data_IF_942431806085
#
_entry.id   IF_942431806085
#
_cell.length_a   1.000
_cell.length_b   1.000
_cell.length_c   1.000
_cell.angle_alpha   90.00
_cell.angle_beta   90.00
_cell.angle_gamma   90.00
#
_symmetry.space_group_name_H-M   'P 1'
#
loop_
_entity.id
_entity.type
_entity.pdbx_description
1 polymer ?
#
# COMPACT_ATOMS: atom_id res chain seq x y z
N UNK A 1 -18.44 7.12 3.35
CA UNK A 1 -18.21 7.60 4.36
C UNK A 1 -17.04 6.86 5.01
N UNK A 2 -15.93 7.54 5.67
CA UNK A 2 -14.19 6.82 6.32
C UNK A 2 -15.14 6.19 7.05
N UNK A 3 -14.51 4.69 6.80
CA UNK A 3 -14.53 3.74 7.74
C UNK A 3 -13.35 3.82 9.62
N UNK A 4 -13.88 3.91 10.48
CA UNK A 4 -13.65 4.13 11.40
C UNK A 4 -13.02 2.70 12.14
N UNK A 5 -11.42 2.81 11.99
CA UNK A 5 -10.56 1.67 12.48
C UNK A 5 -10.68 1.36 14.23
N UNK A 6 -10.60 0.18 14.58
CA UNK A 6 -10.40 0.21 16.19
C UNK A 6 -8.98 0.95 16.14
N UNK A 7 -8.86 1.39 17.25
CA UNK A 7 -7.67 1.75 17.64
C UNK A 7 -7.01 0.51 18.28
N UNK A 8 -5.61 0.13 17.94
CA UNK A 8 -4.64 -0.57 18.52
C UNK A 8 -4.31 -0.36 19.76
N UNK A 9 -4.54 -0.79 21.18
CA UNK A 9 -3.93 -0.45 22.30
C UNK A 9 -2.72 -1.75 22.33
N UNK A 10 -1.39 -0.69 22.43
CA UNK A 10 -0.42 -0.91 22.54
C UNK A 10 0.23 -1.18 24.30
N UNK A 11 -0.07 -2.21 24.69
CA UNK A 11 0.09 -2.39 25.89
C UNK A 11 1.55 -1.58 26.21
N UNK A 12 1.67 -1.38 27.56
CA UNK A 12 3.03 -0.59 28.54
C UNK A 12 3.45 -1.48 28.68
N UNK A 13 4.30 -1.97 28.29
CA UNK A 13 5.26 -2.31 28.84
C UNK A 13 6.30 -1.69 29.26
N UNK A 14 6.72 -2.23 30.77
CA UNK A 14 7.66 -1.56 31.49
C UNK A 14 9.18 -1.14 30.88
N UNK A 15 9.54 -1.87 29.83
CA UNK A 15 10.70 -1.52 28.88
C UNK A 15 10.50 -1.32 27.76
N UNK A 16 10.04 0.02 27.49
CA UNK A 16 9.79 0.44 25.90
C UNK A 16 11.42 1.45 25.47
N UNK A 17 12.26 0.38 25.58
CA UNK A 17 13.58 1.05 25.08
C UNK A 17 13.95 0.90 23.35
N UNK A 18 12.92 1.55 22.62
CA UNK A 18 13.06 1.71 21.46
C UNK A 18 14.62 2.35 21.37
N UNK A 19 15.11 1.65 20.17
CA UNK A 19 16.95 2.72 19.64
C UNK A 19 16.04 3.83 19.30
N UNK A 20 17.27 4.87 19.72
CA UNK A 20 17.59 6.24 19.22
C UNK A 20 16.94 6.70 17.88
N UNK A 21 17.73 5.66 16.63
CA UNK A 21 17.20 5.40 15.06
C UNK A 21 16.73 4.19 14.78
N UNK A 22 16.16 4.17 13.93
CA UNK A 22 15.77 2.96 13.42
C UNK A 22 15.34 2.94 11.70
N UNK A 23 15.85 2.41 11.03
CA UNK A 23 15.70 2.08 9.67
C UNK A 23 15.08 0.90 9.16
N UNK A 24 14.03 0.79 8.59
CA UNK A 24 13.34 -1.05 8.11
C UNK A 24 14.10 -1.37 7.30
N UNK A 25 14.73 0.09 6.30
CA UNK A 25 15.53 -0.99 5.15
C UNK A 25 17.25 -1.91 5.87
N UNK A 26 17.75 -1.08 6.95
CA UNK A 26 18.17 -1.46 7.59
C UNK A 26 18.19 -3.28 8.17
N UNK A 27 17.08 -2.89 8.93
CA UNK A 27 16.56 -4.34 9.88
C UNK A 27 15.88 -5.17 8.98
N UNK A 28 15.31 -4.97 7.53
CA UNK A 28 14.74 -5.88 7.00
C UNK A 28 15.72 -5.83 5.32
N UNK A 29 16.57 -6.02 4.91
CA UNK A 29 17.39 -5.35 3.76
C UNK A 29 16.69 -6.89 2.76
N UNK A 30 16.44 -7.75 3.59
CA UNK A 30 15.64 -8.62 2.18
C UNK A 30 14.61 -8.54 1.24
N UNK A 31 13.61 -7.48 2.19
CA UNK A 31 12.93 -6.66 1.71
C UNK A 31 12.70 -5.51 0.72
N UNK A 32 12.93 -6.40 -0.86
CA UNK A 32 12.64 -4.99 -1.83
C UNK A 32 11.91 -3.81 -1.65
N UNK A 33 10.61 -4.28 -1.05
CA UNK A 33 9.55 -3.09 -1.36
C UNK A 33 10.29 -1.79 -0.43
N UNK A 34 10.40 -2.20 0.58
CA UNK A 34 11.02 -0.88 1.12
C UNK A 34 11.69 0.49 0.88
N UNK A 35 12.59 0.08 -0.27
CA UNK A 35 13.03 0.51 -0.99
C UNK A 35 12.88 1.16 -2.28
N UNK A 36 11.21 0.49 -2.79
CA UNK A 36 10.86 1.45 -3.85
C UNK A 36 10.17 2.23 -3.60
N UNK A 37 10.47 3.39 -4.58
CA UNK A 37 9.74 4.41 -4.62
C UNK A 37 9.00 4.32 -6.07
N UNK A 38 7.21 4.22 -6.13
CA UNK A 38 6.66 4.27 -6.80
C UNK A 38 6.15 6.18 -7.36
N UNK A 39 5.16 5.64 -8.59
CA UNK A 39 4.85 7.58 -9.04
C UNK A 39 3.39 7.49 -9.76
N UNK A 40 2.47 7.92 -9.00
CA UNK A 40 1.02 8.14 -8.78
C UNK A 40 0.87 8.76 -10.27
N UNK A 41 2.10 9.35 -10.81
CA UNK A 41 1.91 10.28 -11.92
C UNK A 41 0.56 11.28 -12.10
N UNK A 42 -0.18 11.69 -12.79
CA UNK A 42 -1.55 12.81 -12.74
C UNK A 42 -2.44 12.30 -12.09
N UNK A 43 -2.59 11.37 -10.96
CA UNK A 43 -4.24 10.82 -10.40
C UNK A 43 -3.54 10.91 -9.18
N UNK A 44 -4.40 11.47 -8.32
CA UNK A 44 -4.88 11.99 -6.64
C UNK A 44 -5.02 10.17 -6.39
N UNK A 45 -4.28 9.98 -6.18
CA UNK A 45 -4.24 8.29 -5.12
C UNK A 45 -3.18 8.17 -4.64
N UNK A 46 -2.21 9.15 -4.05
CA UNK A 46 -1.86 8.83 -3.23
C UNK A 46 -2.24 8.09 -1.90
N UNK A 47 -3.60 8.20 -1.36
CA UNK A 47 -4.04 7.34 -0.48
C UNK A 47 -4.08 5.61 -0.51
N UNK A 48 -3.76 5.40 -2.14
CA UNK A 48 -4.31 4.21 -2.36
C UNK A 48 -2.44 3.85 -2.63
N UNK A 49 -2.07 4.00 -3.34
CA UNK A 49 0.08 4.31 -2.88
C UNK A 49 0.09 3.96 -1.46
N UNK A 50 0.38 4.60 -1.13
CA UNK A 50 1.25 4.93 0.75
C UNK A 50 0.09 3.12 1.43
N UNK A 51 -1.09 3.16 0.86
CA UNK A 51 -1.68 1.81 1.70
C UNK A 51 -1.07 0.69 0.86
N UNK A 52 -0.85 0.52 -0.17
CA UNK A 52 -0.27 -0.79 -0.99
C UNK A 52 0.80 -0.68 -0.48
N UNK A 53 1.83 0.04 -0.53
CA UNK A 53 3.25 0.10 0.18
C UNK A 53 3.24 -0.15 1.34
N UNK A 54 2.53 0.00 2.35
CA UNK A 54 2.17 -0.30 3.69
C UNK A 54 2.12 -2.10 3.55
N UNK A 55 1.12 -2.13 2.93
CA UNK A 55 0.89 -3.72 2.60
C UNK A 55 2.01 -4.79 2.04
N UNK A 56 2.64 -3.87 1.24
CA UNK A 56 3.91 -4.50 0.57
C UNK A 56 5.30 -4.88 1.70
N UNK A 57 5.54 -3.98 2.29
CA UNK A 57 6.33 -3.77 3.53
C UNK A 57 5.85 -5.18 4.22
N UNK A 58 4.81 -4.96 5.12
CA UNK A 58 4.06 -5.88 5.93
C UNK A 58 4.01 -7.65 5.35
N UNK A 59 3.67 -7.33 3.90
CA UNK A 59 3.83 -8.60 3.71
C UNK A 59 4.99 -9.44 3.89
N UNK A 60 6.16 -8.79 3.39
CA UNK A 60 7.66 -9.12 3.39
C UNK A 60 7.86 -9.12 4.80
N UNK A 61 8.23 -8.03 5.43
CA UNK A 61 8.35 -8.17 6.79
C UNK A 61 7.80 -9.39 7.96
N UNK A 62 6.82 -9.91 7.79
CA UNK A 62 5.93 -10.81 8.37
C UNK A 62 5.77 -12.23 7.70
N UNK A 63 6.23 -12.66 7.03
CA UNK A 63 6.99 -13.36 6.32
C UNK A 63 8.57 -13.52 6.09
N UNK A 64 9.15 -13.24 6.93
CA UNK A 64 10.42 -13.08 6.80
C UNK A 64 11.54 -13.23 5.79
N UNK A 65 11.11 -12.40 4.23
CA UNK A 65 11.20 -12.25 3.43
C UNK A 65 10.74 -13.16 2.13
N UNK A 66 9.95 -14.37 2.17
CA UNK A 66 9.57 -15.36 1.60
C UNK A 66 8.54 -14.54 0.39
N UNK A 67 7.64 -13.74 0.76
CA UNK A 67 6.82 -12.76 0.26
C UNK A 67 7.12 -11.48 -0.34
N UNK A 68 7.58 -11.39 -1.15
CA UNK A 68 7.74 -10.08 -1.86
C UNK A 68 6.72 -9.89 -3.02
N UNK A 69 5.62 -9.72 -2.73
CA UNK A 69 4.38 -9.39 -3.45
C UNK A 69 4.40 -7.48 -3.22
N UNK A 70 4.11 -6.88 -4.44
CA UNK A 70 3.70 -5.66 -4.57
C UNK A 70 2.22 -5.58 -4.47
N UNK A 71 1.46 -4.85 -3.44
CA UNK A 71 0.46 -4.94 -3.54
C UNK A 71 -0.08 -3.95 -4.53
N UNK A 72 -1.17 -3.97 -5.14
CA UNK A 72 -1.73 -2.96 -6.25
C UNK A 72 -2.29 -1.59 -6.00
N UNK A 73 -1.56 -0.71 -5.79
CA UNK A 73 -2.44 0.76 -5.65
C UNK A 73 -3.41 0.73 -7.02
N UNK A 74 -3.30 0.30 -8.51
CA UNK A 74 -4.39 0.63 -9.14
C UNK A 74 -5.40 -0.41 -8.67
N UNK A 75 -5.23 -1.82 -8.28
CA UNK A 75 -6.65 -2.27 -8.05
C UNK A 75 -7.28 -1.17 -6.92
N UNK A 76 -6.40 -0.57 -5.98
CA UNK A 76 -7.49 -0.05 -4.92
C UNK A 76 -7.88 1.15 -5.35
N UNK A 77 -7.42 1.87 -6.24
CA UNK A 77 -7.88 3.06 -7.11
C UNK A 77 -9.16 2.88 -7.70
N UNK A 78 -8.97 1.78 -8.51
CA UNK A 78 -9.97 1.55 -9.37
C UNK A 78 -11.43 0.67 -8.62
N UNK A 79 -11.08 -0.03 -7.92
CA UNK A 79 -12.11 -1.00 -7.67
C UNK A 79 -12.58 -1.02 -6.16
N UNK A 80 -12.07 -0.50 -5.29
CA UNK A 80 -12.02 -0.27 -4.27
C UNK A 80 -13.45 1.25 -4.37
N UNK A 81 -14.57 1.07 -4.41
CA UNK A 81 -15.78 1.59 -4.62
C UNK A 81 -15.96 2.77 -2.67
N UNK A 82 -15.73 2.28 -1.96
CA UNK A 82 -15.80 3.04 -0.68
C UNK A 82 -14.35 3.43 0.03
N UNK A 83 -13.35 2.97 -0.82
CA UNK A 83 -11.81 4.02 -0.70
C UNK A 83 -11.61 5.05 -0.26
N UNK A 84 -12.24 5.61 -1.62
CA UNK A 84 -12.56 6.99 -2.79
C UNK A 84 -13.10 7.11 -3.81
N UNK A 85 -12.51 8.18 -4.88
CA UNK A 85 -13.03 8.61 -5.60
C UNK A 85 -12.32 8.81 -6.61
N UNK A 86 -11.39 7.51 -6.63
CA UNK A 86 -10.45 7.18 -7.34
C UNK A 86 -9.27 8.11 -7.28
N UNK A 87 -8.82 9.03 -8.87
CA UNK A 87 -7.86 9.59 -9.08
C UNK A 87 -8.17 10.99 -8.40
N UNK A 88 -9.28 11.54 -7.58
CA UNK A 88 -9.86 12.47 -7.09
C UNK A 88 -9.91 12.32 -5.14
N UNK A 89 -9.27 11.39 -4.36
CA UNK A 89 -8.61 11.41 -3.26
C UNK A 89 -9.31 10.09 -2.68
N UNK A 90 -9.15 9.87 -1.06
CA UNK A 90 -9.67 8.95 -0.85
C UNK A 90 -9.08 8.48 0.72
N UNK A 91 -9.75 7.35 0.95
CA UNK A 91 -9.64 7.19 2.99
C UNK A 91 -8.65 6.38 2.93
N UNK A 92 -7.99 6.28 3.59
CA UNK A 92 -6.01 5.09 3.65
C UNK A 92 -7.17 4.27 4.79
N UNK A 93 -7.64 4.51 6.10
CA UNK A 93 -8.46 3.19 6.59
C UNK A 93 -9.42 2.42 5.66
N UNK A 94 -10.09 2.84 4.83
CA UNK A 94 -11.08 2.05 4.76
C UNK A 94 -9.68 0.85 3.42
N UNK A 95 -8.81 1.74 2.74
CA UNK A 95 -7.97 0.44 1.97
C UNK A 95 -7.52 -0.77 2.91
N UNK A 96 -7.11 -0.71 3.67
CA UNK A 96 -6.78 -1.97 5.18
C UNK A 96 -7.93 -2.85 5.25
N UNK A 97 -9.28 -2.17 5.37
CA UNK A 97 -10.76 -2.70 6.02
C UNK A 97 -11.24 -3.73 4.29
N UNK A 98 -10.87 -2.75 3.03
CA UNK A 98 -10.58 -3.89 2.32
C UNK A 98 -9.72 -5.26 1.73
N UNK A 99 -8.92 -4.28 1.72
CA UNK A 99 -7.35 -5.64 1.78
C UNK A 99 -8.31 -6.69 2.73
N UNK A 100 -8.28 -6.84 3.90
CA UNK A 100 -8.96 -7.41 4.62
C UNK A 100 -9.96 -8.28 4.16
N UNK A 101 -11.04 -7.41 3.41
CA UNK A 101 -12.38 -8.41 3.67
C UNK A 101 -12.02 -8.64 2.03
N UNK A 102 -11.65 -8.22 0.90
CA UNK A 102 -11.61 -8.21 -0.59
C UNK A 102 -10.51 -8.97 -0.98
N UNK A 103 -9.61 -9.14 -0.32
CA UNK A 103 -8.33 -8.90 -0.87
C UNK A 103 -7.68 -8.65 -2.11
N UNK A 104 -6.61 -7.70 -2.10
CA UNK A 104 -6.00 -7.04 -4.04
C UNK A 104 -5.04 -8.12 -4.20
N UNK A 105 -4.95 -7.74 -5.63
CA UNK A 105 -4.16 -8.89 -6.15
C UNK A 105 -2.91 -8.07 -6.30
N UNK A 106 -1.78 -8.69 -6.79
CA UNK A 106 -0.49 -8.13 -7.37
C UNK A 106 -0.21 -7.21 -8.03
N UNK A 107 0.47 -5.71 -7.90
CA UNK A 107 0.67 -5.33 -8.94
C UNK A 107 1.81 -4.11 -8.90
N UNK A 108 2.51 -3.60 -10.18
CA UNK A 108 3.46 -3.16 -10.12
C UNK A 108 3.34 -1.82 -10.43
N UNK A 109 4.55 -1.72 -11.13
CA UNK A 109 4.48 0.13 -11.63
C UNK A 109 4.27 0.27 -13.14
N UNK A 110 4.35 1.10 -13.83
CA UNK A 110 3.17 1.16 -15.09
C UNK A 110 4.25 0.06 -16.20
N UNK A 111 3.48 -0.38 -16.93
CA UNK A 111 4.01 -2.01 -17.59
C UNK A 111 4.84 -2.81 -17.03
N UNK A 112 4.78 -3.10 -16.20
CA UNK A 112 5.07 -3.93 -15.62
C UNK A 112 4.27 -5.47 -15.67
N UNK A 113 4.65 -6.23 -16.59
CA UNK A 113 4.08 -7.31 -17.00
C UNK A 113 4.49 -8.73 -16.13
N UNK A 114 5.13 -8.68 -15.34
CA UNK A 114 5.25 -9.45 -14.05
C UNK A 114 4.15 -9.63 -13.32
N UNK A 115 3.02 -8.67 -13.04
CA UNK A 115 1.93 -8.76 -12.03
C UNK A 115 0.34 -8.63 -12.49
N UNK A 116 -0.42 -9.36 -11.67
CA UNK A 116 -1.70 -9.41 -12.26
C UNK A 116 -2.24 -7.47 -12.07
N UNK A 117 -2.10 -6.65 -12.07
CA UNK A 117 -2.46 -5.32 -12.06
C UNK A 117 -1.51 -4.13 -11.62
N UNK A 118 -1.05 -3.84 -12.72
CA UNK A 118 0.24 -2.96 -12.70
C UNK A 118 -0.06 -1.86 -12.89
N UNK A 119 0.16 -0.67 -12.96
CA UNK A 119 -0.17 0.93 -12.71
C UNK A 119 -0.68 1.10 -13.93
N UNK A 120 -1.53 1.80 -14.07
CA UNK A 120 -2.13 2.31 -15.27
C UNK A 120 -1.87 3.42 -16.23
N UNK A 121 -1.13 4.21 -15.64
CA UNK A 121 -0.50 5.70 -16.07
C UNK A 121 1.17 5.74 -16.38
N UNK A 122 1.60 6.40 -17.11
CA UNK A 122 3.29 6.27 -16.94
C UNK A 122 3.44 7.15 -15.83
N UNK A 123 4.77 6.66 -15.37
CA UNK A 123 5.64 7.74 -14.77
C UNK A 123 5.43 9.44 -14.95
N UNK A 124 5.21 10.39 -14.42
CA UNK A 124 5.34 11.32 -14.39
C UNK A 124 6.81 12.06 -13.88
N UNK A 125 7.65 12.17 -14.68
CA UNK A 125 9.16 12.52 -14.65
C UNK A 125 8.96 14.00 -14.55
N UNK A 126 9.21 14.80 -13.81
CA UNK A 126 9.56 16.47 -13.26
C UNK A 126 10.60 17.00 -14.31
N UNK A 127 11.22 16.12 -14.44
CA UNK A 127 12.50 17.04 -15.16
C UNK A 127 12.70 16.45 -16.88
N UNK A 128 11.77 16.10 -17.40
CA UNK A 128 12.17 15.38 -18.51
C UNK A 128 10.77 15.61 -19.45
N UNK A 129 9.66 15.39 -18.74
CA UNK A 129 8.49 15.26 -19.53
C UNK A 129 7.33 16.26 -18.81
N UNK A 130 6.53 16.63 -19.76
CA UNK A 130 5.59 17.76 -18.93
C UNK A 130 4.41 16.68 -18.47
N UNK A 131 3.82 16.41 -16.89
CA UNK A 131 3.20 15.40 -16.44
C UNK A 131 1.88 16.05 -17.40
N UNK A 132 0.94 15.31 -17.79
CA UNK A 132 -0.34 15.44 -18.82
C UNK A 132 -1.24 16.17 -18.01
N UNK A 133 -2.71 16.56 -18.12
CA UNK A 133 -3.57 17.24 -17.49
C UNK A 133 -3.83 15.84 -16.51
N UNK A 134 -4.80 15.92 -15.47
CA UNK A 134 -5.26 15.36 -14.39
C UNK A 134 -6.09 14.61 -15.22
N UNK A 135 -5.88 13.18 -15.05
CA UNK A 135 -6.22 11.95 -15.45
C UNK A 135 -7.59 11.28 -15.26
N UNK A 136 -8.90 10.82 -15.45
CA UNK A 136 -9.92 10.19 -15.33
C UNK A 136 -9.22 9.21 -14.72
N UNK A 137 -10.45 8.58 -13.70
CA UNK A 137 -10.17 7.07 -13.18
C UNK A 137 -10.43 6.14 -13.92
N UNK A 138 -9.47 4.99 -13.75
CA UNK A 138 -10.06 4.03 -15.42
C UNK A 138 -11.19 3.25 -14.67
N UNK A 139 -11.47 2.09 -15.32
CA UNK A 139 -12.41 1.46 -15.28
C UNK A 139 -11.90 0.05 -14.14
N UNK A 140 -12.30 -0.11 -13.06
CA UNK A 140 -12.24 -1.82 -12.63
C UNK A 140 -12.40 -2.86 -13.59
N UNK A 141 -10.87 -3.11 -13.72
CA UNK A 141 -11.42 -4.29 -13.94
C UNK A 141 -10.93 -5.74 -13.35
N UNK A 142 -12.15 -7.02 -13.99
CA UNK A 142 -12.30 -8.11 -13.09
C UNK A 142 -11.35 -8.85 -13.72
N UNK A 143 -10.24 -8.96 -14.29
CA UNK A 143 -8.92 -10.20 -14.61
C UNK A 143 -7.72 -9.48 -14.44
N UNK A 144 -6.74 -10.23 -14.11
CA UNK A 144 -5.42 -9.66 -14.22
C UNK A 144 -5.14 -9.04 -15.55
N UNK A 145 -3.85 -8.57 -16.16
CA UNK A 145 -3.85 -8.37 -17.32
C UNK A 145 -3.25 -9.45 -17.97
N UNK A 146 -3.51 -9.49 -19.55
CA UNK A 146 -3.23 -10.71 -20.53
C UNK A 146 -1.82 -11.41 -20.09
N UNK A 147 -1.67 -12.11 -20.55
CA UNK A 147 -0.56 -13.19 -19.98
C UNK A 147 -0.19 -13.57 -18.75
N UNK A 148 -0.76 -13.00 -18.22
CA UNK A 148 -0.42 -12.97 -16.55
C UNK A 148 -0.93 -14.56 -16.02
N UNK A 149 -0.81 -15.50 -15.04
CA UNK A 149 -0.28 -17.10 -15.52
C UNK A 149 -1.48 -17.35 -14.40
N UNK A 150 -1.87 -16.23 -13.64
CA UNK A 150 -3.28 -16.30 -12.28
C UNK A 150 -4.59 -16.02 -12.74
N UNK A 151 -5.50 -16.16 -12.15
CA UNK A 151 -6.60 -15.73 -12.05
C UNK A 151 -6.32 -13.80 -11.08
N UNK A 152 -7.16 -13.35 -10.85
CA UNK A 152 -7.54 -12.08 -9.94
C UNK A 152 -7.61 -12.89 -8.74
N UNK A 153 -8.79 -13.20 -8.38
CA UNK A 153 -8.36 -14.24 -7.52
C UNK A 153 -7.52 -14.95 -6.77
N UNK A 154 -6.86 -15.92 -7.58
CA UNK A 154 -5.58 -16.87 -7.47
C UNK A 154 -4.36 -16.17 -6.32
N UNK A 155 -3.96 -14.30 -7.13
CA UNK A 155 -2.92 -13.76 -7.14
C UNK A 155 -3.27 -12.84 -5.80
N UNK A 156 -4.59 -12.19 -5.33
CA UNK A 156 -5.05 -11.99 -4.15
C UNK A 156 -4.17 -12.30 -2.50
N UNK A 157 -3.80 -10.77 -2.24
CA UNK A 157 -2.93 -10.99 -0.78
C UNK A 157 -4.25 -10.46 0.24
N UNK A 158 -3.97 -10.51 1.52
CA UNK A 158 -5.27 -10.71 2.61
C UNK A 158 -4.75 -9.75 3.71
N UNK A 159 -4.92 -8.97 4.29
CA UNK A 159 -4.43 -8.07 5.85
C UNK A 159 -5.42 -9.12 6.95
N UNK A 160 -4.60 -9.67 7.54
CA UNK A 160 -4.87 -10.39 8.98
C UNK A 160 -6.31 -9.19 9.35
N UNK A 161 -5.46 -8.21 9.92
CA UNK A 161 -6.29 -7.06 10.51
C UNK A 161 -6.02 -5.61 9.70
N UNK A 162 -6.70 -5.06 10.62
CA UNK A 162 -6.72 -3.51 10.42
C UNK A 162 -7.28 -2.60 11.41
N UNK A 163 -6.52 -1.67 11.81
CA UNK A 163 -6.20 -0.88 13.08
C UNK A 163 -5.53 1.08 13.06
N UNK A 164 -5.60 1.46 13.80
CA UNK A 164 -5.43 2.75 13.91
C UNK A 164 -4.28 2.75 15.27
N UNK A 165 -3.14 3.41 14.84
CA UNK A 165 -1.93 3.94 15.79
C UNK A 165 -2.05 5.33 16.29
N UNK A 166 -2.10 5.62 17.04
CA UNK A 166 -1.93 7.08 17.72
C UNK A 166 -1.20 7.59 18.56
N UNK A 167 0.01 8.97 18.75
CA UNK A 167 0.83 8.79 19.30
C UNK A 167 2.39 8.78 19.25
N UNK A 168 3.04 9.11 19.11
CA UNK A 168 4.34 9.26 18.77
C UNK A 168 5.24 8.06 19.35
N UNK A 169 5.05 7.70 20.77
CA UNK A 169 5.35 6.71 20.86
C UNK A 169 5.01 5.46 20.59
N UNK A 170 4.06 5.24 20.24
CA UNK A 170 2.78 4.23 19.92
C UNK A 170 3.16 4.14 18.54
N UNK A 171 3.33 5.14 17.49
CA UNK A 171 3.89 5.03 16.23
C UNK A 171 5.29 4.62 16.25
N UNK A 172 6.31 5.04 16.82
CA UNK A 172 7.55 4.44 16.73
C UNK A 172 7.58 2.93 17.20
N UNK A 173 6.98 2.55 18.17
CA UNK A 173 6.72 1.26 18.31
C UNK A 173 6.11 0.22 17.21
N UNK A 174 5.06 0.74 17.02
CA UNK A 174 4.90 0.10 15.91
C UNK A 174 5.67 -0.06 15.00
N UNK A 175 5.86 1.10 13.81
CA UNK A 175 7.00 0.69 12.80
C UNK A 175 7.93 -0.26 13.44
N UNK A 176 8.38 -0.37 14.62
CA UNK A 176 10.14 -0.78 15.10
C UNK A 176 9.42 -2.26 15.07
N UNK A 177 8.25 -2.45 15.98
CA UNK A 177 7.56 -4.25 15.75
C UNK A 177 7.16 -4.92 14.30
N UNK A 178 6.26 -3.87 13.96
CA UNK A 178 5.13 -4.58 13.07
C UNK A 178 5.60 -3.98 11.30
N UNK A 179 6.46 -3.23 11.53
CA UNK A 179 7.44 -2.35 9.96
C UNK A 179 6.05 -0.84 9.75
N UNK A 180 6.19 -0.69 8.59
CA UNK A 180 6.01 0.68 8.36
C UNK A 180 4.30 1.11 8.35
N UNK A 181 4.06 2.43 8.45
CA UNK A 181 2.61 2.89 8.95
C UNK A 181 2.43 3.79 7.85
N UNK A 182 0.80 4.01 7.32
CA UNK A 182 0.83 5.28 6.76
C UNK A 182 -0.12 6.31 7.40
N UNK A 183 0.65 7.50 7.09
CA UNK A 183 -0.16 8.57 7.77
C UNK A 183 -0.40 9.87 6.86
N UNK A 184 -1.38 11.05 7.61
CA UNK A 184 -2.10 12.04 6.74
C UNK A 184 -1.89 12.60 7.42
N UNK A 185 -1.52 13.75 6.43
CA UNK A 185 -0.97 15.45 6.67
C UNK A 185 -2.01 16.53 5.37
N UNK A 186 -2.35 17.23 6.47
CA UNK A 186 -2.99 18.67 5.88
C UNK A 186 -2.39 19.71 5.59
#
# INVERSE_FOLDING_TARGET
>A
EEVQLPEKTLFKTSNDNLPENFDLREAYPECEALREIRDQSTCGSCWAFAAAEVMSDRLCIHSGGEIQTRVSAAHLTTCCTYCGSGCFGGYPSSCFTYWKNNGIPSGGLYDDTTTCYPYFFPPCDDHMHKCEDYQDTPECKKTCQDGYPKTLNEDKTYGASSYSVRGEKNIMKEIYENGSVEGTFT
#
